data_IF_346460983892
#
_entry.id   IF_346460983892
#
_cell.length_a   1.000
_cell.length_b   1.000
_cell.length_c   1.000
_cell.angle_alpha   90.00
_cell.angle_beta   90.00
_cell.angle_gamma   90.00
#
_symmetry.space_group_name_H-M   'P 1'
#
loop_
_entity.id
_entity.type
_entity.pdbx_description
1 polymer ?
#
# COMPACT_ATOMS: atom_id res chain seq x y z
N UNK A 1 12.48 31.38 -6.83
CA UNK A 1 13.15 29.93 -6.96
C UNK A 1 13.83 28.94 -6.31
N UNK A 2 12.50 28.54 -4.62
CA UNK A 2 13.45 27.59 -4.10
C UNK A 2 14.31 26.59 -4.02
N UNK A 3 16.00 26.46 -4.06
CA UNK A 3 16.70 25.45 -3.66
C UNK A 3 16.61 24.97 -2.36
N UNK A 4 16.47 23.65 -2.94
CA UNK A 4 16.96 22.88 -1.78
C UNK A 4 18.19 21.94 -1.70
N UNK A 5 19.58 22.39 -0.67
CA UNK A 5 20.64 21.63 -0.93
C UNK A 5 20.90 20.41 -0.17
N UNK A 6 21.40 19.27 -0.42
CA UNK A 6 21.54 18.51 0.05
C UNK A 6 22.72 17.88 0.37
N UNK A 7 23.56 18.06 1.60
CA UNK A 7 25.28 17.78 1.70
C UNK A 7 25.32 16.81 2.37
N UNK A 8 26.72 16.10 1.99
CA UNK A 8 27.36 15.18 3.02
C UNK A 8 28.62 15.92 3.48
N UNK A 9 29.15 16.24 4.48
CA UNK A 9 30.04 16.94 4.86
C UNK A 9 30.81 15.53 5.54
N UNK A 10 31.77 14.86 4.75
CA UNK A 10 32.86 14.26 5.71
C UNK A 10 34.80 14.85 6.04
N UNK A 11 34.83 13.99 7.12
CA UNK A 11 35.91 14.34 7.73
C UNK A 11 36.84 13.08 7.54
N UNK A 12 38.59 13.13 6.95
CA UNK A 12 39.04 12.46 7.10
C UNK A 12 40.17 12.76 7.78
N UNK A 13 40.52 12.16 8.67
CA UNK A 13 41.32 12.71 9.98
C UNK A 13 42.96 11.55 8.84
N UNK A 14 43.76 12.59 9.06
CA UNK A 14 45.28 11.15 8.58
C UNK A 14 46.33 12.37 8.73
N UNK A 15 47.32 12.00 8.72
CA UNK A 15 49.12 12.74 9.02
C UNK A 15 49.59 12.75 7.43
N UNK A 16 49.15 12.18 6.62
CA UNK A 16 48.99 12.07 5.33
C UNK A 16 48.89 13.46 4.42
N UNK A 17 47.58 14.34 5.23
CA UNK A 17 47.37 15.55 4.76
C UNK A 17 48.10 16.76 5.17
N UNK A 18 48.35 18.15 4.67
CA UNK A 18 48.46 18.96 5.09
C UNK A 18 48.07 20.17 6.29
N UNK A 19 47.11 19.57 6.79
CA UNK A 19 46.30 19.60 8.23
C UNK A 19 46.11 19.01 9.15
N UNK A 20 46.87 17.65 9.11
CA UNK A 20 46.31 16.58 9.75
C UNK A 20 44.83 15.92 9.53
N UNK A 21 44.24 16.57 8.70
CA UNK A 21 42.47 16.36 8.22
C UNK A 21 42.40 16.84 6.79
N UNK A 22 41.43 15.93 6.27
CA UNK A 22 40.82 16.62 4.91
C UNK A 22 39.57 16.48 5.12
N UNK A 23 39.34 17.96 4.79
CA UNK A 23 37.32 18.09 5.15
C UNK A 23 36.88 18.41 3.66
N UNK A 24 36.26 17.95 3.04
CA UNK A 24 35.41 17.94 1.71
C UNK A 24 33.57 17.31 1.78
N UNK A 25 33.09 18.28 1.21
CA UNK A 25 31.60 18.57 0.86
C UNK A 25 31.21 17.74 -0.43
N UNK A 26 30.09 16.54 -0.42
CA UNK A 26 29.74 16.74 -1.84
C UNK A 26 28.07 16.51 -1.32
N UNK A 27 27.65 17.75 -2.23
CA UNK A 27 26.27 18.58 -2.08
C UNK A 27 25.48 18.31 -3.44
N UNK A 28 24.28 18.09 -3.51
CA UNK A 28 23.17 17.84 -5.03
C UNK A 28 22.09 19.24 -4.61
N UNK A 29 22.06 19.99 -5.29
CA UNK A 29 21.32 21.25 -5.28
C UNK A 29 19.69 20.53 -6.24
N UNK A 30 19.23 20.64 -5.64
CA UNK A 30 17.84 20.17 -6.05
C UNK A 30 16.51 21.34 -6.35
N UNK A 31 15.72 21.09 -6.80
CA UNK A 31 14.29 22.02 -6.67
C UNK A 31 13.55 21.67 -5.36
N UNK A 32 13.28 22.98 -4.61
CA UNK A 32 12.49 23.05 -3.55
C UNK A 32 11.48 22.13 -3.77
N UNK A 33 10.41 21.65 -4.58
CA UNK A 33 8.99 21.12 -4.46
C UNK A 33 9.47 19.65 -4.56
N UNK A 34 11.18 19.31 -5.18
CA UNK A 34 10.96 17.69 -5.24
C UNK A 34 11.38 16.79 -4.46
N UNK A 35 11.05 15.52 -4.34
CA UNK A 35 11.56 14.80 -2.80
C UNK A 35 12.45 14.72 -2.75
N UNK A 36 13.60 15.34 -2.18
CA UNK A 36 14.91 15.15 -1.39
C UNK A 36 15.00 13.47 -0.74
N UNK A 37 14.45 12.99 -0.15
CA UNK A 37 14.63 12.42 1.02
C UNK A 37 15.04 11.03 -0.27
N UNK A 38 14.62 11.00 -1.20
CA UNK A 38 15.53 9.72 -1.76
C UNK A 38 16.69 9.81 -2.52
N UNK A 39 16.91 11.01 -2.21
CA UNK A 39 18.78 11.62 -2.52
C UNK A 39 19.54 11.36 -1.56
N UNK A 40 19.24 11.51 -0.12
CA UNK A 40 19.84 11.40 1.21
C UNK A 40 20.88 10.15 1.29
N UNK A 41 20.42 8.96 0.67
CA UNK A 41 21.05 7.46 0.63
C UNK A 41 22.40 7.85 0.01
N UNK A 42 21.90 7.89 -1.45
CA UNK A 42 22.63 8.17 -2.75
C UNK A 42 23.61 9.20 -2.49
N UNK A 43 23.92 10.33 -2.15
CA UNK A 43 24.77 11.43 -1.55
C UNK A 43 26.23 10.58 -0.31
N UNK A 44 24.97 10.06 0.61
CA UNK A 44 25.83 9.30 1.56
C UNK A 44 26.43 8.39 1.06
N UNK A 45 26.46 7.68 -0.04
CA UNK A 45 27.21 6.51 -0.36
C UNK A 45 28.05 6.94 -1.58
N UNK A 46 27.67 7.86 -2.28
CA UNK A 46 28.94 8.52 -3.16
C UNK A 46 30.17 9.10 -2.01
N UNK A 47 29.83 9.96 -1.16
CA UNK A 47 30.51 10.30 -0.33
C UNK A 47 31.73 9.28 0.42
N UNK A 48 30.80 8.08 0.79
CA UNK A 48 31.67 6.89 1.73
C UNK A 48 32.95 5.92 0.19
N UNK A 49 31.98 6.91 -1.29
CA UNK A 49 33.01 5.79 -1.93
C UNK A 49 34.22 7.25 -2.24
N UNK A 50 33.73 8.15 -2.49
CA UNK A 50 34.72 9.12 -2.28
C UNK A 50 35.89 9.12 -1.04
N UNK A 51 35.44 8.56 -0.07
CA UNK A 51 36.38 8.59 1.15
C UNK A 51 37.18 7.04 0.69
N UNK A 52 36.75 6.43 0.33
CA UNK A 52 37.89 4.99 0.10
C UNK A 52 38.63 5.63 -1.43
N UNK A 53 37.89 6.07 -2.17
CA UNK A 53 39.20 6.95 -3.23
C UNK A 53 40.27 7.27 -2.83
N UNK A 54 39.61 7.95 -1.87
CA UNK A 54 40.52 9.56 -1.24
C UNK A 54 41.87 8.30 -0.38
N UNK A 55 41.23 7.21 0.25
CA UNK A 55 42.44 6.46 1.31
C UNK A 55 43.47 5.47 0.37
N UNK A 56 42.62 5.28 -0.89
CA UNK A 56 43.37 3.79 -1.68
C UNK A 56 44.91 4.78 -2.48
N UNK A 57 43.97 5.62 -3.48
CA UNK A 57 44.29 6.28 -4.55
C UNK A 57 44.63 8.02 -4.46
N UNK A 58 44.39 8.41 -3.67
CA UNK A 58 44.77 10.05 -3.30
C UNK A 58 43.87 10.55 -3.69
N UNK A 59 42.71 9.98 -4.60
CA UNK A 59 41.78 10.71 -5.58
C UNK A 59 41.46 12.05 -5.80
N UNK A 60 41.15 12.82 -4.66
CA UNK A 60 41.42 14.37 -4.19
C UNK A 60 42.21 14.84 -4.40
N UNK A 61 42.88 14.52 -3.56
CA UNK A 61 44.35 15.02 -3.32
C UNK A 61 45.38 15.51 -4.79
N UNK A 62 45.04 14.51 -5.47
CA UNK A 62 45.98 14.67 -6.97
C UNK A 62 45.18 15.54 -7.95
N UNK A 63 45.66 16.66 -8.38
CA UNK A 63 45.55 17.09 -9.28
C UNK A 63 44.82 16.69 -10.43
N UNK A 64 45.52 15.74 -10.93
CA UNK A 64 44.99 14.90 -12.30
C UNK A 64 43.18 14.03 -12.33
N UNK A 65 43.84 13.80 -10.97
CA UNK A 65 42.63 12.90 -10.85
C UNK A 65 41.54 13.81 -10.27
N UNK A 66 41.63 14.62 -10.03
CA UNK A 66 40.63 16.01 -9.59
C UNK A 66 40.12 16.66 -11.10
N UNK A 67 40.70 16.74 -11.93
CA UNK A 67 40.40 17.01 -13.46
C UNK A 67 39.58 15.51 -13.92
N UNK A 68 39.21 14.56 -13.23
CA UNK A 68 38.54 13.21 -14.33
C UNK A 68 37.18 13.03 -12.99
N UNK A 69 37.13 14.27 -12.03
CA UNK A 69 36.00 14.47 -11.22
C UNK A 69 35.24 14.53 -12.21
N UNK A 70 35.03 15.87 -13.03
CA UNK A 70 34.20 16.89 -13.23
C UNK A 70 33.12 15.83 -14.54
N UNK A 71 33.68 15.04 -15.74
CA UNK A 71 33.48 14.21 -15.86
C UNK A 71 32.23 13.26 -15.51
N UNK A 72 32.82 12.55 -14.45
CA UNK A 72 32.15 11.81 -13.53
C UNK A 72 31.11 12.23 -12.88
N UNK A 73 30.99 13.36 -12.73
CA UNK A 73 29.58 13.79 -11.88
C UNK A 73 28.71 14.19 -13.09
N UNK A 74 28.91 14.69 -13.97
CA UNK A 74 28.55 14.86 -15.08
C UNK A 74 27.48 13.83 -15.70
N UNK A 75 28.39 12.57 -15.85
CA UNK A 75 27.65 11.36 -16.16
C UNK A 75 27.17 10.80 -15.58
N UNK A 76 27.13 11.06 -14.08
CA UNK A 76 26.11 10.59 -12.96
C UNK A 76 24.67 11.21 -12.81
N UNK A 77 24.62 13.22 -13.05
CA UNK A 77 23.67 13.56 -13.07
C UNK A 77 22.66 13.08 -14.47
N UNK A 78 23.51 12.75 -15.57
CA UNK A 78 22.82 12.33 -16.36
C UNK A 78 21.91 11.26 -16.28
N UNK A 79 22.89 10.15 -16.03
CA UNK A 79 22.40 8.85 -15.93
C UNK A 79 21.54 8.89 -14.69
N UNK A 80 21.68 9.47 -13.79
CA UNK A 80 20.42 9.51 -12.23
C UNK A 80 18.85 9.77 -13.04
N UNK A 81 19.13 11.36 -14.19
CA UNK A 81 18.14 11.68 -14.34
C UNK A 81 17.64 11.16 -15.78
N UNK A 82 17.93 10.21 -16.22
CA UNK A 82 17.26 9.48 -17.08
C UNK A 82 17.02 7.91 -16.82
N UNK A 83 17.68 6.88 -15.96
CA UNK A 83 17.58 5.83 -16.06
C UNK A 83 16.94 5.54 -14.36
N UNK A 84 17.60 6.14 -13.40
CA UNK A 84 17.24 6.60 -11.82
C UNK A 84 18.67 5.56 -11.38
N UNK A 85 19.37 4.85 -12.43
CA UNK A 85 20.09 3.88 -11.65
C UNK A 85 21.45 4.55 -12.94
N UNK A 86 22.89 4.23 -11.83
CA UNK A 86 23.92 4.55 -12.69
C UNK A 86 24.83 3.52 -12.11
N UNK A 87 25.95 2.64 -12.83
CA UNK A 87 26.90 1.94 -12.66
C UNK A 87 27.78 2.71 -13.35
N UNK A 88 29.00 3.04 -12.48
CA UNK A 88 30.27 4.08 -13.50
C UNK A 88 31.68 3.22 -12.71
N UNK A 89 32.47 2.53 -13.82
CA UNK A 89 33.52 2.33 -13.43
C UNK A 89 34.60 3.68 -13.79
N UNK A 90 35.09 3.59 -12.42
CA UNK A 90 35.95 5.03 -12.08
C UNK A 90 37.55 4.22 -12.16
N UNK A 91 37.93 3.22 -11.94
CA UNK A 91 39.64 2.46 -11.69
C UNK A 91 39.15 0.96 -11.83
N UNK A 92 39.99 0.36 -12.36
CA UNK A 92 40.29 -1.13 -12.66
C UNK A 92 39.71 -2.00 -11.07
N UNK A 93 39.57 -1.00 -10.03
CA UNK A 93 39.23 -1.92 -8.92
C UNK A 93 37.99 -0.95 -8.14
N UNK A 94 37.46 0.32 -8.75
CA UNK A 94 36.31 0.71 -7.95
C UNK A 94 35.15 1.25 -9.28
N UNK A 95 34.13 0.33 -8.52
CA UNK A 95 32.57 0.70 -9.61
C UNK A 95 31.53 1.33 -8.58
N UNK A 96 30.83 2.46 -9.49
CA UNK A 96 30.11 3.09 -8.37
C UNK A 96 29.16 2.40 -8.84
N UNK A 97 28.13 1.98 -7.93
CA UNK A 97 26.79 1.31 -7.87
C UNK A 97 25.53 2.49 -7.41
N UNK A 98 24.59 3.30 -7.70
CA UNK A 98 23.73 4.01 -7.44
C UNK A 98 22.53 3.65 -8.48
N UNK A 99 21.39 3.51 -7.16
CA UNK A 99 20.18 3.07 -7.60
C UNK A 99 19.32 4.00 -6.63
N UNK A 100 18.39 4.88 -7.49
CA UNK A 100 17.93 5.46 -6.67
C UNK A 100 16.05 4.52 -6.35
N UNK A 101 16.32 4.95 -4.76
CA UNK A 101 14.80 3.87 -4.34
C UNK A 101 13.95 4.94 -4.06
N UNK A 102 12.94 4.59 -4.57
CA UNK A 102 11.42 5.65 -4.21
C UNK A 102 11.17 4.88 -3.04
N UNK A 103 11.06 6.30 -2.16
CA UNK A 103 10.75 5.51 -0.70
C UNK A 103 9.22 6.13 -0.81
N UNK A 104 8.62 4.69 -1.18
CA UNK A 104 7.10 5.01 -0.38
C UNK A 104 6.51 5.24 1.00
N UNK A 105 5.25 5.42 1.06
CA UNK A 105 4.76 5.55 2.18
C UNK A 105 4.78 4.11 2.96
N UNK A 106 4.61 4.41 4.12
CA UNK A 106 4.31 3.25 4.84
C UNK A 106 3.10 2.63 5.02
N UNK A 107 2.76 1.21 4.11
CA UNK A 107 1.49 0.40 4.08
C UNK A 107 0.84 0.87 5.95
N UNK A 108 -0.68 0.82 5.42
CA UNK A 108 -1.65 0.06 6.59
C UNK A 108 -1.17 -1.07 7.08
N UNK A 109 -1.30 -0.83 8.37
CA UNK A 109 -1.55 -2.02 9.42
C UNK A 109 -2.82 -3.55 8.82
N UNK A 110 -2.30 -3.97 8.20
CA UNK A 110 -3.25 -5.26 7.46
C UNK A 110 -3.67 -5.68 8.89
N UNK A 111 -5.44 -6.01 8.68
CA UNK A 111 -6.25 -6.84 9.97
C UNK A 111 -6.55 -8.16 9.01
N UNK A 112 -6.78 -8.98 10.20
CA UNK A 112 -6.87 -10.38 10.34
C UNK A 112 -8.14 -10.61 9.41
N UNK A 113 -8.96 -10.05 9.21
CA UNK A 113 -10.53 -10.04 8.21
C UNK A 113 -9.97 -9.22 7.44
N UNK A 114 -9.00 -8.59 6.62
CA UNK A 114 -8.72 -7.66 5.40
C UNK A 114 -8.62 -9.20 4.69
N UNK A 115 -9.98 -8.39 3.58
CA UNK A 115 -9.26 -9.29 1.65
C UNK A 115 -8.79 -8.57 0.83
N UNK A 116 -6.99 -9.32 0.82
CA UNK A 116 -6.34 -9.04 -0.30
C UNK A 116 -6.67 -8.82 -1.81
N UNK A 117 -6.86 -8.05 -2.80
CA UNK A 117 -7.29 -7.98 -3.73
C UNK A 117 -6.05 -7.69 -4.99
N UNK A 118 -5.60 -8.12 -6.05
CA UNK A 118 -4.89 -7.53 -6.42
C UNK A 118 -5.42 -6.32 -7.51
N UNK A 119 -4.58 -5.57 -7.85
CA UNK A 119 -4.71 -4.36 -8.52
C UNK A 119 -4.12 -4.95 -9.62
N UNK A 120 -2.97 -5.47 -10.04
CA UNK A 120 -2.27 -5.40 -11.12
C UNK A 120 -2.74 -7.20 -11.67
N UNK A 121 -2.29 -7.33 -12.95
CA UNK A 121 -2.40 -9.14 -13.54
C UNK A 121 -0.92 -9.84 -12.55
N UNK A 122 -1.75 -10.79 -12.92
CA UNK A 122 -0.93 -11.72 -11.91
C UNK A 122 0.15 -12.03 -13.19
N UNK A 123 0.14 -12.22 -14.48
CA UNK A 123 0.76 -13.04 -15.23
C UNK A 123 2.35 -11.79 -15.47
N UNK A 124 1.92 -10.57 -14.99
CA UNK A 124 3.32 -9.72 -15.36
C UNK A 124 3.89 -10.51 -13.50
N UNK A 125 4.22 -10.97 -13.39
CA UNK A 125 5.06 -11.48 -12.42
C UNK A 125 5.48 -12.52 -12.45
N UNK A 126 7.08 -12.68 -12.22
CA UNK A 126 7.74 -13.63 -12.36
C UNK A 126 8.13 -14.75 -11.40
N UNK A 127 6.87 -15.72 -11.62
CA UNK A 127 6.83 -16.47 -10.51
C UNK A 127 8.43 -16.83 -9.23
N UNK A 128 8.94 -17.08 -10.17
CA UNK A 128 10.78 -17.62 -10.11
C UNK A 128 10.96 -16.65 -8.63
N UNK A 129 11.21 -15.32 -8.79
CA UNK A 129 11.96 -14.16 -8.16
C UNK A 129 10.91 -13.70 -6.79
N UNK A 130 9.80 -14.58 -6.80
CA UNK A 130 9.00 -14.23 -5.45
C UNK A 130 9.65 -15.38 -4.27
N UNK A 131 9.44 -14.73 -2.81
CA UNK A 131 9.51 -15.34 -2.06
C UNK A 131 8.83 -16.50 -1.41
N UNK A 132 9.06 -17.76 -1.16
CA UNK A 132 8.35 -18.71 -0.97
C UNK A 132 7.10 -18.69 0.13
N UNK A 133 6.85 -17.87 0.61
CA UNK A 133 5.86 -17.57 1.31
C UNK A 133 4.86 -16.63 0.35
N UNK A 134 5.53 -15.55 -0.60
CA UNK A 134 4.19 -14.92 -1.11
C UNK A 134 3.84 -15.44 -2.08
N UNK A 135 4.89 -16.72 -2.75
CA UNK A 135 4.35 -18.02 -3.80
C UNK A 135 3.51 -19.15 -3.43
N UNK A 136 3.29 -19.43 -1.97
CA UNK A 136 2.50 -19.64 -1.32
C UNK A 136 0.47 -19.31 -1.12
N UNK A 137 1.21 -18.17 -1.06
CA UNK A 137 0.04 -16.93 -0.34
C UNK A 137 -1.06 -16.53 -1.94
N UNK A 138 -0.11 -16.33 -2.89
CA UNK A 138 -0.47 -16.02 -4.53
C UNK A 138 -1.39 -16.94 -4.75
N UNK A 139 -1.80 -17.75 -4.97
CA UNK A 139 -2.53 -18.77 -5.34
C UNK A 139 -4.21 -18.51 -4.46
N UNK A 140 -4.29 -18.37 -3.46
CA UNK A 140 -5.31 -18.46 -2.80
C UNK A 140 -5.74 -16.81 -2.43
N UNK A 141 -5.08 -15.87 -3.00
CA UNK A 141 -5.37 -14.19 -2.92
C UNK A 141 -6.38 -14.26 -4.58
N UNK A 142 -7.54 -14.58 -3.82
CA UNK A 142 -8.75 -14.23 -4.90
C UNK A 142 -9.41 -13.05 -4.88
N UNK A 143 -9.26 -12.43 -3.81
CA UNK A 143 -10.18 -11.10 -3.69
C UNK A 143 -11.38 -11.33 -2.74
N UNK A 144 -11.41 -12.79 -2.29
CA UNK A 144 -12.44 -12.82 -1.47
C UNK A 144 -12.27 -13.76 -0.14
N UNK A 145 -11.34 -14.37 0.13
CA UNK A 145 -10.43 -15.00 1.36
C UNK A 145 -10.02 -14.01 2.11
N UNK A 146 -10.30 -13.88 3.09
CA UNK A 146 -9.72 -12.87 4.09
C UNK A 146 -8.50 -13.89 4.99
N UNK A 147 -7.56 -12.88 5.50
CA UNK A 147 -6.38 -13.30 5.69
C UNK A 147 -6.07 -14.70 6.66
N UNK A 148 -7.37 -14.86 7.86
CA UNK A 148 -7.11 -16.34 8.33
C UNK A 148 -7.31 -17.42 7.69
N UNK A 149 -8.91 -17.26 6.30
CA UNK A 149 -8.47 -18.36 5.56
C UNK A 149 -7.54 -18.98 4.74
N UNK A 150 -6.90 -17.50 4.27
CA UNK A 150 -5.55 -17.52 3.40
C UNK A 150 -4.30 -18.42 4.28
N UNK A 151 -4.09 -17.98 5.53
CA UNK A 151 -3.42 -18.86 6.77
C UNK A 151 -3.91 -20.11 6.67
N UNK A 152 -4.94 -20.82 6.59
CA UNK A 152 -5.35 -21.85 7.12
C UNK A 152 -5.24 -22.84 6.08
N UNK A 153 -5.55 -22.36 4.54
CA UNK A 153 -5.45 -22.86 3.43
C UNK A 153 -3.52 -22.92 2.92
N UNK A 154 -3.10 -22.57 3.14
CA UNK A 154 -2.04 -21.98 2.72
C UNK A 154 -0.96 -23.19 3.86
N UNK A 155 -1.32 -22.99 5.02
CA UNK A 155 -0.71 -24.26 6.45
C UNK A 155 0.52 -22.85 6.39
N UNK A 156 0.22 -20.96 6.43
CA UNK A 156 1.22 -21.04 6.96
C UNK A 156 0.79 -19.83 8.60
N UNK A 157 1.34 -19.53 9.01
CA UNK A 157 1.13 -18.66 10.48
C UNK A 157 0.57 -17.28 9.83
N UNK A 158 -0.64 -16.67 10.25
CA UNK A 158 -1.34 -15.97 10.27
C UNK A 158 -0.25 -14.49 10.48
N UNK A 159 0.61 -14.55 11.16
CA UNK A 159 1.40 -13.36 11.31
C UNK A 159 2.36 -12.95 10.09
N UNK A 160 2.60 -14.36 9.78
CA UNK A 160 4.12 -14.57 8.43
C UNK A 160 2.93 -14.23 6.74
N UNK A 161 1.76 -14.58 7.29
CA UNK A 161 0.56 -13.68 5.76
C UNK A 161 0.62 -11.96 5.99
N UNK A 162 0.49 -11.92 7.16
CA UNK A 162 0.23 -10.86 7.69
C UNK A 162 1.48 -9.66 6.72
N UNK A 163 2.32 -10.22 7.46
CA UNK A 163 3.68 -9.47 6.87
C UNK A 163 4.08 -9.72 5.52
N UNK A 164 3.21 -10.74 4.70
CA UNK A 164 3.61 -10.97 3.44
C UNK A 164 2.92 -10.01 2.75
N UNK A 165 1.37 -10.10 2.98
CA UNK A 165 0.17 -8.96 2.33
C UNK A 165 0.60 -8.02 2.57
N UNK A 166 1.25 -7.31 4.10
CA UNK A 166 1.62 -5.24 4.13
C UNK A 166 2.38 -5.40 3.32
N UNK A 167 3.95 -6.48 2.97
CA UNK A 167 4.97 -6.33 1.84
C UNK A 167 4.20 -5.87 0.31
N UNK A 168 3.34 -7.02 0.02
CA UNK A 168 2.55 -6.87 -1.06
C UNK A 168 1.46 -5.30 -1.56
N UNK A 169 0.99 -4.54 -0.21
CA UNK A 169 0.64 -3.59 -0.19
C UNK A 169 1.62 -2.17 0.01
N UNK A 170 2.97 -2.66 0.46
CA UNK A 170 3.73 -1.27 0.43
C UNK A 170 3.90 -1.50 -1.41
N UNK A 171 4.49 -2.57 -2.24
CA UNK A 171 4.56 -2.44 -3.53
C UNK A 171 3.78 -2.22 -4.25
N UNK A 172 2.18 -2.16 -3.52
CA UNK A 172 1.18 -1.62 -4.45
C UNK A 172 0.51 -2.56 -5.62
N UNK A 173 1.13 -4.02 -5.02
CA UNK A 173 0.26 -5.00 -6.24
C UNK A 173 -0.77 -5.68 -6.05
N UNK A 174 -0.94 -5.31 -4.04
CA UNK A 174 -2.23 -5.54 -3.94
C UNK A 174 -3.07 -4.67 -2.47
N UNK A 175 -4.47 -4.59 -2.71
CA UNK A 175 -4.99 -3.11 -2.36
C UNK A 175 -5.86 -4.45 -1.11
N UNK A 176 -6.06 -3.33 0.24
CA UNK A 176 -6.72 -4.15 1.03
C UNK A 176 -8.60 -3.77 0.69
N UNK A 177 -9.64 -4.77 0.91
CA UNK A 177 -11.11 -4.59 0.70
C UNK A 177 -11.41 -5.59 1.65
N UNK A 178 -12.20 -4.39 2.16
CA UNK A 178 -13.22 -4.90 3.67
C UNK A 178 -13.99 -6.44 3.18
N UNK A 179 -14.19 -7.34 3.80
CA UNK A 179 -15.24 -8.53 3.25
C UNK A 179 -16.52 -8.48 3.50
N UNK A 180 -17.29 -8.89 2.25
CA UNK A 180 -17.80 -9.01 1.46
C UNK A 180 -19.36 -9.84 2.33
N UNK A 181 -20.14 -9.26 3.06
CA UNK A 181 -21.35 -10.26 3.57
C UNK A 181 -22.51 -9.93 3.20
N UNK A 182 -23.87 -9.83 3.16
CA UNK A 182 -25.05 -9.77 2.47
C UNK A 182 -25.45 -8.85 3.61
N UNK A 183 -24.90 -8.75 5.15
CA UNK A 183 -25.81 -7.78 6.12
C UNK A 183 -24.86 -6.63 5.88
N UNK A 184 -24.06 -6.56 5.15
CA UNK A 184 -22.78 -5.26 5.04
C UNK A 184 -23.95 -4.13 4.71
N UNK A 185 -23.80 -2.56 5.06
CA UNK A 185 -24.13 -1.68 4.28
C UNK A 185 -23.25 -0.61 3.97
N UNK A 186 -23.31 -0.15 2.91
CA UNK A 186 -21.96 0.37 1.98
C UNK A 186 -22.82 1.87 1.42
N UNK A 187 -21.43 2.71 1.67
CA UNK A 187 -22.60 4.34 1.10
C UNK A 187 -21.81 4.52 0.02
N UNK A 188 -22.22 5.01 -0.89
CA UNK A 188 -21.46 6.20 -2.31
C UNK A 188 -20.58 7.17 -2.07
N UNK A 189 -19.45 7.28 -2.44
CA UNK A 189 -18.49 8.58 -1.76
C UNK A 189 -18.96 9.06 -3.46
N UNK A 190 -18.73 10.80 -3.32
CA UNK A 190 -18.73 11.37 -4.50
C UNK A 190 -17.82 11.17 -5.61
N UNK A 191 -16.72 10.07 -4.93
CA UNK A 191 -16.10 9.44 -6.73
C UNK A 191 -16.72 9.16 -7.04
N UNK A 192 -18.38 8.57 -7.23
CA UNK A 192 -19.02 8.07 -8.29
C UNK A 192 -19.02 9.01 -9.58
N UNK A 193 -19.07 9.93 -8.90
CA UNK A 193 -18.95 11.07 -10.05
C UNK A 193 -17.91 10.75 -11.07
N UNK A 194 -16.70 10.77 -10.50
CA UNK A 194 -15.68 10.24 -11.49
C UNK A 194 -16.05 8.77 -12.51
N UNK A 195 -16.63 7.97 -11.83
CA UNK A 195 -17.35 7.02 -13.16
C UNK A 195 -17.99 7.63 -13.94
N UNK A 196 -18.76 8.47 -13.94
CA UNK A 196 -19.52 9.36 -15.34
C UNK A 196 -18.19 9.94 -16.00
N UNK A 197 -17.29 10.55 -15.81
CA UNK A 197 -16.08 11.39 -16.27
C UNK A 197 -15.17 10.68 -17.16
N UNK A 198 -14.59 9.82 -16.43
CA UNK A 198 -13.48 8.64 -16.81
C UNK A 198 -13.99 7.46 -18.13
N UNK A 199 -13.89 7.65 -18.94
CA UNK A 199 -14.36 6.53 -20.01
C UNK A 199 -13.39 5.39 -19.89
N UNK A 200 -12.11 5.01 -19.62
CA UNK A 200 -11.36 4.14 -19.20
C UNK A 200 -11.74 3.46 -18.06
N UNK A 201 -12.11 3.81 -16.63
CA UNK A 201 -12.91 4.13 -15.59
C UNK A 201 -14.23 2.80 -16.07
N UNK A 202 -14.81 3.49 -16.65
CA UNK A 202 -16.31 2.84 -17.08
C UNK A 202 -15.57 1.24 -17.99
N UNK A 203 -15.09 1.29 -18.57
CA UNK A 203 -14.55 0.07 -19.43
C UNK A 203 -14.09 -1.01 -18.48
N UNK A 204 -13.42 -0.58 -17.90
CA UNK A 204 -12.64 -1.09 -16.58
C UNK A 204 -13.71 -2.03 -15.67
N UNK A 205 -14.86 -1.05 -15.32
CA UNK A 205 -15.90 -1.25 -14.51
C UNK A 205 -16.98 -2.58 -15.02
N UNK A 206 -16.99 -1.91 -16.47
CA UNK A 206 -17.75 -3.00 -17.54
C UNK A 206 -16.85 -4.05 -17.53
N UNK A 207 -16.09 -4.27 -17.62
CA UNK A 207 -15.05 -5.80 -17.62
C UNK A 207 -14.76 -6.34 -16.76
N UNK A 208 -14.87 -5.72 -15.85
CA UNK A 208 -14.77 -6.51 -14.06
C UNK A 208 -15.79 -6.63 -13.69
N UNK A 209 -16.89 -5.98 -13.72
CA UNK A 209 -18.53 -6.53 -13.03
C UNK A 209 -19.57 -7.41 -13.81
N UNK A 210 -18.54 -7.52 -15.56
CA UNK A 210 -20.29 -8.11 -16.43
C UNK A 210 -19.83 -9.57 -15.57
N UNK A 211 -20.70 -10.40 -16.17
CA UNK A 211 -21.07 -11.96 -15.55
C UNK A 211 -20.62 -12.32 -17.54
N UNK A 212 -19.99 -13.29 -16.79
CA UNK A 212 -19.01 -14.31 -18.46
C UNK A 212 -20.26 -14.63 -19.64
N UNK A 213 -20.39 -13.68 -20.61
CA UNK A 213 -21.36 -13.81 -21.63
C UNK A 213 -22.64 -12.58 -22.05
N UNK A 214 -22.74 -11.62 -20.80
CA UNK A 214 -23.63 -10.33 -20.53
C UNK A 214 -22.84 -9.23 -20.49
N UNK A 215 -23.12 -8.62 -21.93
CA UNK A 215 -22.42 -7.01 -21.44
C UNK A 215 -23.46 -6.12 -20.52
N UNK A 216 -22.79 -5.91 -19.15
CA UNK A 216 -23.75 -5.08 -18.61
C UNK A 216 -23.51 -3.50 -18.63
N UNK A 217 -24.86 -2.72 -18.61
CA UNK A 217 -24.71 -1.50 -19.12
C UNK A 217 -24.29 -0.43 -17.97
N UNK A 218 -23.79 0.87 -17.86
CA UNK A 218 -22.94 1.63 -17.29
C UNK A 218 -24.40 2.48 -16.61
N UNK A 219 -25.75 2.53 -17.19
CA UNK A 219 -26.78 3.08 -16.42
C UNK A 219 -27.36 2.04 -15.34
N UNK A 220 -27.22 0.54 -15.79
CA UNK A 220 -27.54 -0.26 -14.55
C UNK A 220 -26.66 -0.33 -13.25
N UNK A 221 -25.28 -0.39 -13.59
CA UNK A 221 -23.83 -0.50 -12.43
C UNK A 221 -24.05 0.87 -11.66
N UNK A 222 -24.37 2.17 -12.70
CA UNK A 222 -24.43 3.46 -11.90
C UNK A 222 -26.18 3.36 -10.82
N UNK A 223 -27.07 2.67 -11.17
CA UNK A 223 -28.34 2.67 -10.58
C UNK A 223 -28.04 1.78 -9.34
N UNK A 224 -27.51 0.86 -9.27
CA UNK A 224 -27.03 -0.16 -8.36
C UNK A 224 -26.20 0.68 -7.35
N UNK A 225 -24.88 1.31 -7.98
CA UNK A 225 -24.26 2.38 -7.22
C UNK A 225 -24.97 3.53 -6.07
N UNK A 226 -26.36 4.41 -6.90
CA UNK A 226 -27.23 4.93 -6.27
C UNK A 226 -28.15 4.79 -5.65
N UNK A 227 -28.29 3.31 -5.22
CA UNK A 227 -29.11 2.52 -4.53
C UNK A 227 -28.30 2.27 -3.05
N UNK A 228 -27.29 2.38 -3.46
CA UNK A 228 -26.49 2.11 -1.86
C UNK A 228 -26.58 3.41 -1.08
N UNK A 229 -27.56 3.61 -0.23
CA UNK A 229 -27.55 4.38 0.95
C UNK A 229 -27.81 4.30 1.99
N UNK A 230 -27.15 5.33 3.20
CA UNK A 230 -27.02 4.78 4.39
C UNK A 230 -28.55 3.52 5.13
N UNK A 231 -28.29 2.50 5.20
CA UNK A 231 -29.62 1.90 5.59
C UNK A 231 -29.55 0.91 5.02
N UNK A 232 -29.50 0.59 3.36
CA UNK A 232 -29.87 -0.43 2.98
C UNK A 232 -28.66 -1.51 2.61
N UNK A 233 -29.34 -2.62 3.46
CA UNK A 233 -28.25 -3.60 3.17
C UNK A 233 -27.97 -3.74 2.11
N UNK A 234 -27.02 -4.86 1.21
CA UNK A 234 -26.65 -5.57 0.16
C UNK A 234 -27.75 -6.96 -0.14
N UNK A 235 -28.15 -7.33 0.75
CA UNK A 235 -29.70 -8.11 0.39
C UNK A 235 -31.16 -7.50 0.21
N UNK A 236 -31.35 -6.14 0.36
CA UNK A 236 -31.92 -5.41 0.37
C UNK A 236 -31.97 -4.82 -0.79
N UNK A 237 -30.58 -4.59 -1.19
CA UNK A 237 -30.30 -3.98 -2.73
C UNK A 237 -30.61 -5.49 -3.56
N UNK A 238 -30.01 -6.56 -3.28
CA UNK A 238 -30.24 -7.55 -3.92
C UNK A 238 -31.75 -7.93 -4.78
N UNK A 239 -32.45 -7.73 -3.50
CA UNK A 239 -34.23 -8.38 -3.55
C UNK A 239 -34.86 -7.10 -4.35
N UNK A 240 -33.38 -5.74 -4.31
CA UNK A 240 -34.82 -4.41 -4.69
C UNK A 240 -34.81 -4.64 -6.70
N UNK A 241 -33.19 -4.57 -6.78
CA UNK A 241 -32.46 -4.58 -8.47
C UNK A 241 -32.27 -5.68 -8.74
N UNK A 242 -33.14 -7.00 -8.27
CA UNK A 242 -32.94 -8.44 -8.61
C UNK A 242 -32.82 -8.47 -10.76
N UNK A 243 -33.30 -7.71 -11.09
CA UNK A 243 -33.44 -7.92 -12.91
C UNK A 243 -31.79 -7.36 -13.61
N UNK A 244 -31.12 -6.53 -12.59
CA UNK A 244 -30.28 -5.86 -13.33
C UNK A 244 -28.66 -6.68 -12.57
N UNK A 245 -29.23 -7.55 -11.45
CA UNK A 245 -28.09 -8.36 -11.10
C UNK A 245 -28.12 -9.83 -11.62
N UNK A 246 -29.26 -10.07 -12.68
CA UNK A 246 -28.84 -11.15 -13.25
C UNK A 246 -27.61 -10.81 -14.55
N UNK A 247 -27.14 -9.54 -14.64
CA UNK A 247 -26.43 -9.39 -15.54
C UNK A 247 -25.15 -9.02 -14.75
N UNK A 248 -25.43 -8.47 -14.09
CA UNK A 248 -24.00 -8.22 -12.78
C UNK A 248 -23.69 -8.92 -11.72
N UNK A 249 -22.55 -9.41 -11.87
CA UNK A 249 -22.01 -9.95 -10.27
C UNK A 249 -22.01 -8.91 -9.32
N UNK A 250 -22.80 -9.18 -8.01
CA UNK A 250 -22.75 -8.37 -7.12
C UNK A 250 -21.76 -8.34 -6.01
N UNK A 251 -20.69 -9.40 -5.84
CA UNK A 251 -19.38 -9.15 -5.74
C UNK A 251 -18.51 -8.95 -5.76
N UNK A 252 -18.29 -8.55 -7.39
CA UNK A 252 -17.52 -8.05 -8.12
C UNK A 252 -17.52 -6.48 -8.69
N UNK A 253 -18.73 -6.31 -8.39
CA UNK A 253 -19.39 -4.64 -8.23
C UNK A 253 -19.13 -4.00 -6.81
N UNK A 254 -19.03 -5.00 -5.74
CA UNK A 254 -18.87 -3.96 -4.37
C UNK A 254 -17.28 -4.01 -4.24
N UNK A 255 -16.86 -5.18 -5.03
CA UNK A 255 -15.07 -5.24 -4.97
C UNK A 255 -14.35 -4.13 -5.85
N UNK A 256 -14.93 -3.95 -7.23
CA UNK A 256 -14.23 -3.13 -7.38
C UNK A 256 -14.71 -1.64 -7.02
N UNK A 257 -16.24 -1.15 -6.43
CA UNK A 257 -16.26 -0.22 -5.90
C UNK A 257 -15.17 0.37 -4.21
N UNK A 258 -15.29 -0.89 -4.15
CA UNK A 258 -14.18 -0.81 -2.64
C UNK A 258 -12.87 -0.33 -3.09
N UNK A 259 -11.99 -0.93 -4.12
CA UNK A 259 -11.02 -0.99 -4.53
C UNK A 259 -10.46 0.18 -5.12
N UNK A 260 -11.66 0.85 -6.32
CA UNK A 260 -11.29 2.30 -6.69
C UNK A 260 -11.67 3.25 -5.77
N UNK A 261 -12.41 2.76 -4.42
CA UNK A 261 -12.72 4.33 -3.19
C UNK A 261 -14.18 4.88 -3.99
N UNK A 262 -14.82 3.85 -4.87
CA UNK A 262 -16.41 4.65 -5.28
C UNK A 262 -17.49 4.41 -4.24
N UNK A 263 -17.45 3.23 -3.30
CA UNK A 263 -18.03 2.79 -1.89
C UNK A 263 -17.45 2.75 -0.57
N UNK A 264 -17.55 2.95 0.15
CA UNK A 264 -17.10 2.83 1.75
C UNK A 264 -18.14 1.95 2.43
N UNK A 265 -17.61 1.03 3.05
CA UNK A 265 -17.99 0.33 4.07
C UNK A 265 -18.80 1.27 5.25
N UNK A 266 -20.06 1.23 5.54
CA UNK A 266 -20.46 1.42 7.69
C UNK A 266 -19.92 0.36 8.00
N UNK A 267 -19.26 0.57 8.79
CA UNK A 267 -19.02 -0.32 10.37
C UNK A 267 -19.78 -0.48 11.43
N UNK A 268 -19.99 -1.21 12.13
CA UNK A 268 -21.31 -0.98 13.01
C UNK A 268 -19.58 -1.06 14.02
N UNK A 269 -20.02 0.28 15.38
CA UNK A 269 -19.39 0.22 16.44
C UNK A 269 -19.68 -0.22 17.09
N UNK A 270 -19.82 -1.15 18.25
CA UNK A 270 -20.80 -0.72 19.36
C UNK A 270 -19.94 -0.32 20.49
N UNK A 271 -20.62 0.52 21.37
CA UNK A 271 -20.26 1.54 22.27
C UNK A 271 -20.15 0.93 23.51
N UNK A 272 -20.43 1.04 25.06
CA UNK A 272 -20.67 0.57 25.95
C UNK A 272 -21.38 1.98 26.71
N UNK A 273 -22.26 2.44 26.85
CA UNK A 273 -22.54 4.07 27.38
C UNK A 273 -22.51 3.77 29.02
N UNK A 274 -22.61 2.39 29.65
CA UNK A 274 -22.09 2.96 31.18
C UNK A 274 -20.33 2.15 31.20
N UNK A 275 -19.78 2.80 32.35
CA UNK A 275 -18.83 2.11 33.25
C UNK A 275 -19.41 1.71 33.71
N UNK A 276 -19.73 0.42 33.97
CA UNK A 276 -19.61 -0.97 35.01
C UNK A 276 -18.70 -1.23 35.85
N UNK A 277 -18.14 -1.06 36.51
CA UNK A 277 -16.65 -1.96 37.49
C UNK A 277 -16.72 -2.72 37.57
N UNK A 278 -17.97 -3.48 38.06
CA UNK A 278 -17.96 -4.84 38.65
C UNK A 278 -18.18 -5.99 37.68
N UNK A 279 -18.45 -5.70 36.16
CA UNK A 279 -18.17 -6.71 35.32
C UNK A 279 -16.42 -6.29 34.36
N UNK A 280 -15.67 -7.61 34.79
CA UNK A 280 -14.44 -7.67 34.18
C UNK A 280 -14.77 -7.30 32.61
N UNK A 281 -14.06 -6.09 31.72
CA UNK A 281 -14.60 -5.67 30.35
C UNK A 281 -14.34 -6.64 29.67
N UNK A 282 -14.97 -6.98 29.17
CA UNK A 282 -14.63 -7.35 27.70
C UNK A 282 -13.85 -6.26 26.93
N UNK A 283 -12.71 -6.55 26.46
CA UNK A 283 -12.02 -5.53 26.66
C UNK A 283 -12.11 -4.49 25.16
N UNK A 284 -13.77 -5.49 24.13
CA UNK A 284 -13.75 -5.12 23.32
C UNK A 284 -14.76 -3.76 22.41
N UNK A 285 -15.43 -3.65 23.54
CA UNK A 285 -16.57 -2.88 23.58
C UNK A 285 -16.38 -1.30 23.50
N UNK A 286 -15.39 -0.72 23.29
CA UNK A 286 -14.45 0.62 23.13
C UNK A 286 -15.23 1.56 22.43
N UNK A 287 -15.86 1.09 21.34
CA UNK A 287 -16.38 2.47 19.91
C UNK A 287 -14.78 2.60 19.14
N UNK A 288 -13.78 1.60 19.33
CA UNK A 288 -12.36 1.86 18.56
C UNK A 288 -12.23 0.13 17.68
N UNK A 289 -13.13 -0.62 18.05
CA UNK A 289 -12.80 -1.95 17.82
C UNK A 289 -14.70 -2.07 16.68
N UNK A 290 -14.29 -2.49 15.17
CA UNK A 290 -15.29 -2.68 14.61
C UNK A 290 -15.79 -3.94 14.83
N UNK A 291 -17.30 -4.26 14.56
CA UNK A 291 -17.95 -5.53 14.34
C UNK A 291 -17.22 -6.34 13.94
N UNK A 292 -16.03 -6.48 12.61
CA UNK A 292 -15.05 -7.85 12.61
C UNK A 292 -14.22 -8.02 13.10
N UNK A 293 -14.02 -6.95 13.39
CA UNK A 293 -12.64 -7.30 14.74
C UNK A 293 -13.27 -7.62 16.50
N UNK A 294 -14.48 -7.95 16.24
CA UNK A 294 -14.97 -8.11 17.56
C UNK A 294 -15.27 -9.76 16.99
N UNK A 295 -15.84 -10.15 15.91
CA UNK A 295 -16.39 -11.22 15.48
C UNK A 295 -14.68 -11.90 15.20
N UNK A 296 -14.05 -11.69 14.87
CA UNK A 296 -12.92 -12.36 14.89
C UNK A 296 -12.50 -13.07 16.07
N UNK A 297 -12.16 -12.09 17.05
CA UNK A 297 -11.45 -12.43 18.39
C UNK A 297 -12.36 -12.89 19.00
N UNK A 298 -13.85 -13.21 19.18
CA UNK A 298 -14.83 -13.89 19.95
C UNK A 298 -14.58 -15.23 19.05
N UNK A 299 -14.58 -15.48 17.92
CA UNK A 299 -15.13 -16.61 17.44
C UNK A 299 -16.62 -16.63 17.00
N UNK A 300 -17.56 -15.54 17.29
CA UNK A 300 -18.88 -15.10 17.50
C UNK A 300 -19.63 -15.32 16.03
N UNK A 301 -20.82 -15.60 15.56
CA UNK A 301 -21.48 -14.81 14.17
C UNK A 301 -21.70 -13.42 14.83
N UNK A 302 -21.93 -13.06 12.80
CA UNK A 302 -22.81 -11.50 12.94
C UNK A 302 -23.94 -11.34 13.88
N UNK A 303 -24.77 -12.90 13.48
CA UNK A 303 -25.87 -13.12 14.32
C UNK A 303 -25.89 -12.90 15.86
N UNK A 304 -25.14 -13.93 16.43
CA UNK A 304 -24.93 -14.20 17.77
C UNK A 304 -24.54 -12.96 18.36
N UNK A 305 -23.66 -12.18 17.83
CA UNK A 305 -23.35 -10.72 17.80
C UNK A 305 -24.35 -9.74 18.36
N UNK A 306 -24.76 -9.29 17.03
CA UNK A 306 -26.30 -8.49 17.02
C UNK A 306 -27.51 -9.15 17.84
N UNK A 307 -27.74 -10.33 18.30
CA UNK A 307 -28.37 -10.67 18.89
C UNK A 307 -28.03 -10.45 20.51
N UNK A 308 -26.93 -10.76 21.08
CA UNK A 308 -26.19 -9.82 22.40
C UNK A 308 -25.98 -8.64 22.35
N UNK A 309 -26.34 -7.81 21.50
CA UNK A 309 -25.96 -6.60 21.70
C UNK A 309 -27.51 -5.99 21.61
N UNK A 310 -28.53 -6.45 20.95
CA UNK A 310 -29.62 -6.09 21.15
C UNK A 310 -30.30 -6.53 22.38
N UNK A 311 -29.90 -7.69 23.00
CA UNK A 311 -30.11 -7.93 24.22
C UNK A 311 -29.60 -6.71 25.85
N UNK A 312 -28.40 -6.34 25.02
CA UNK A 312 -27.96 -5.40 26.03
C UNK A 312 -28.59 -3.96 25.99
N UNK A 313 -29.25 -3.50 26.81
CA UNK A 313 -29.86 -2.14 26.65
C UNK A 313 -28.57 -1.22 27.21
N UNK A 314 -27.20 -1.37 27.58
CA UNK A 314 -25.89 -0.51 27.83
C UNK A 314 -24.98 -0.39 26.52
N UNK A 315 -25.46 -0.94 25.43
CA UNK A 315 -25.15 -0.67 24.31
C UNK A 315 -25.13 -0.31 23.00
N UNK A 316 -24.55 1.12 22.33
CA UNK A 316 -25.03 1.48 21.67
C UNK A 316 -24.16 1.47 20.15
N UNK A 317 -24.62 0.89 18.99
CA UNK A 317 -23.86 1.13 17.68
C UNK A 317 -23.92 2.63 17.27
N UNK A 318 -22.95 2.56 17.20
CA UNK A 318 -22.45 3.61 16.52
C UNK A 318 -22.01 3.34 14.82
N UNK A 319 -22.36 3.82 13.64
CA UNK A 319 -22.17 3.69 12.14
C UNK A 319 -20.96 4.55 12.03
N UNK A 320 -19.76 4.01 11.54
CA UNK A 320 -18.50 4.79 10.97
C UNK A 320 -17.95 4.38 9.70
#
# INVERSE_FOLDING_TARGET
MEKKLIGCPVCIEHKKYSRNALLFNLGLVCDARTKTCALEPIVKKLSGYLTTLELESGFISNEESKQKLLPILSTLLEELNVTGACTLPIDDSNTIHLKLIEQRKDPLVVQEYDVPVFTKNKDHFIKSQWDLTTQQILPFVDGYRHIQKISAEADVELNLVRIAVQNLLYYEVVTLVSIFQYSNVYCTTPKVQNLIDKKCLQEECIHYVSKLGQRTNLRDVFQLYCGLTPGTTVRDLCSRYSHQLQRVDERKLIQFGLMKGLIRRLQKYPVKVVRDERSRPPRLYTGCHSYDEICCKTGMSYKELDERLENDPNIVVCWK
#
